data_IF_711017449850
#
_entry.id   IF_711017449850
#
_cell.length_a   1.000
_cell.length_b   1.000
_cell.length_c   1.000
_cell.angle_alpha   90.00
_cell.angle_beta   90.00
_cell.angle_gamma   90.00
#
_symmetry.space_group_name_H-M   'P 1'
#
loop_
_entity.id
_entity.type
_entity.pdbx_description
1 polymer ?
#
# COMPACT_ATOMS: atom_id res chain seq x y z
N UNK A 1 18.71 -10.26 14.87
CA UNK A 1 18.06 -11.50 14.69
C UNK A 1 17.43 -11.83 13.77
N UNK A 2 17.81 -12.77 12.46
CA UNK A 2 16.33 -12.74 12.03
C UNK A 2 15.31 -13.64 12.27
N UNK A 3 14.20 -13.05 12.01
CA UNK A 3 12.92 -13.37 12.29
C UNK A 3 12.46 -14.59 11.23
N UNK A 4 11.90 -15.82 11.08
CA UNK A 4 11.01 -16.17 10.11
C UNK A 4 9.70 -15.72 9.59
N UNK A 5 9.34 -14.85 10.86
CA UNK A 5 8.33 -14.49 10.55
C UNK A 5 7.80 -12.84 10.12
N UNK A 6 7.29 -12.46 9.46
CA UNK A 6 7.47 -10.58 8.55
C UNK A 6 6.68 -10.15 9.34
N UNK A 7 6.63 -9.01 9.79
CA UNK A 7 5.25 -8.35 11.00
C UNK A 7 5.17 -7.18 9.96
N UNK A 8 3.58 -6.85 9.47
CA UNK A 8 3.38 -5.98 8.88
C UNK A 8 2.47 -4.78 9.28
N UNK A 9 2.38 -3.63 9.35
CA UNK A 9 1.25 -3.08 10.80
C UNK A 9 0.71 -1.82 9.64
N UNK A 10 -0.34 -2.32 9.92
CA UNK A 10 -1.29 -1.02 9.01
C UNK A 10 -1.04 0.30 9.98
N UNK A 11 -1.47 0.98 9.14
CA UNK A 11 -1.07 2.72 9.35
C UNK A 11 -2.55 3.32 9.13
N UNK A 12 -3.17 4.53 9.66
CA UNK A 12 -4.13 5.41 9.68
C UNK A 12 -4.07 6.63 10.66
N UNK A 13 -5.17 6.62 10.78
CA UNK A 13 -5.47 8.34 11.85
C UNK A 13 -5.15 7.66 13.05
N UNK A 14 -4.96 6.75 13.72
CA UNK A 14 -4.96 6.56 14.95
C UNK A 14 -3.18 5.97 14.99
N UNK A 15 -2.81 5.89 13.88
CA UNK A 15 -1.05 5.53 14.04
C UNK A 15 0.02 6.71 13.90
N UNK A 16 -1.20 7.49 13.00
CA UNK A 16 -0.24 8.73 12.55
C UNK A 16 0.77 9.27 13.59
N UNK A 17 0.36 9.72 15.27
CA UNK A 17 1.15 10.14 16.31
C UNK A 17 2.21 9.47 16.47
N UNK A 18 2.57 8.00 16.38
CA UNK A 18 3.35 7.04 16.48
C UNK A 18 4.22 6.42 15.70
N UNK A 19 3.80 7.26 14.37
CA UNK A 19 4.42 6.40 12.84
C UNK A 19 5.93 5.78 13.33
N UNK A 20 6.45 7.00 13.90
CA UNK A 20 8.49 7.03 13.85
C UNK A 20 8.22 5.39 15.01
N UNK A 21 7.71 5.26 15.82
CA UNK A 21 7.31 4.17 16.79
C UNK A 21 8.10 2.65 16.02
N UNK A 22 6.23 2.90 15.62
CA UNK A 22 6.49 1.90 14.23
C UNK A 22 7.41 1.31 13.33
N UNK A 23 7.68 2.84 12.67
CA UNK A 23 8.99 2.45 12.11
C UNK A 23 10.48 2.42 12.82
N UNK A 24 10.62 2.90 13.61
CA UNK A 24 11.99 2.29 15.19
C UNK A 24 11.64 0.98 15.06
N UNK A 25 10.74 0.41 15.05
CA UNK A 25 10.19 -1.10 16.41
C UNK A 25 10.31 -2.35 15.20
N UNK A 26 9.58 -3.19 15.40
CA UNK A 26 10.09 -4.74 14.97
C UNK A 26 9.08 -4.79 13.54
N UNK A 27 8.63 -4.04 12.75
CA UNK A 27 7.71 -3.87 11.49
C UNK A 27 9.02 -4.09 10.39
N UNK A 28 8.23 -4.67 9.27
CA UNK A 28 8.95 -5.46 8.26
C UNK A 28 8.76 -4.81 7.09
N UNK A 29 7.17 -4.33 6.93
CA UNK A 29 6.35 -3.20 6.16
C UNK A 29 5.50 -2.69 6.90
N UNK A 30 4.62 -1.51 6.22
CA UNK A 30 3.74 -0.77 6.94
C UNK A 30 2.40 -1.00 5.71
N UNK A 31 1.47 -1.39 5.84
CA UNK A 31 0.30 -0.85 4.69
C UNK A 31 -0.14 0.14 4.87
N UNK A 32 -1.07 0.13 3.98
CA UNK A 32 -1.71 1.70 3.79
C UNK A 32 -3.12 1.26 3.02
N UNK A 33 -4.18 1.06 3.21
CA UNK A 33 -5.94 1.34 2.86
C UNK A 33 -6.31 2.14 2.24
N UNK A 34 -5.87 2.05 0.96
CA UNK A 34 -6.72 2.90 0.03
C UNK A 34 -8.38 3.31 1.00
N UNK A 35 -8.93 2.77 1.28
CA UNK A 35 -10.17 3.24 1.85
C UNK A 35 -10.44 4.19 2.89
N UNK A 36 -9.07 4.18 3.63
CA UNK A 36 -9.06 4.89 4.92
C UNK A 36 -8.68 6.16 4.56
N UNK A 37 -9.15 7.21 4.84
CA UNK A 37 -8.16 8.57 4.87
C UNK A 37 -8.19 9.54 3.73
N UNK A 38 -7.94 10.45 2.95
CA UNK A 38 -8.08 10.91 1.46
C UNK A 38 -6.69 10.95 1.27
N UNK A 39 -6.35 11.04 -0.17
CA UNK A 39 -5.65 10.95 -1.07
C UNK A 39 -4.17 11.52 -0.43
N UNK A 40 -4.28 13.05 -0.21
CA UNK A 40 -3.86 13.70 0.93
C UNK A 40 -3.58 13.68 1.86
N UNK A 41 -3.82 12.50 2.35
CA UNK A 41 -3.33 12.16 4.01
C UNK A 41 -2.35 11.03 3.53
N UNK A 42 -2.67 10.15 2.39
CA UNK A 42 -1.89 9.35 2.03
C UNK A 42 -0.95 9.03 1.67
N UNK A 43 -0.88 10.12 0.40
CA UNK A 43 0.45 10.69 0.42
C UNK A 43 1.47 11.60 1.42
N UNK A 44 0.86 12.05 2.77
CA UNK A 44 1.58 12.59 4.16
C UNK A 44 2.34 11.48 4.58
N UNK A 45 1.70 10.30 4.40
CA UNK A 45 2.13 9.01 5.32
C UNK A 45 2.80 7.92 4.25
N UNK A 46 2.73 7.92 3.04
CA UNK A 46 3.92 7.43 2.53
C UNK A 46 5.44 8.14 2.87
N UNK A 47 5.38 9.71 2.76
CA UNK A 47 6.41 10.43 2.58
C UNK A 47 7.22 10.56 3.97
N UNK A 48 6.24 10.32 4.90
CA UNK A 48 6.81 10.29 6.28
C UNK A 48 7.60 9.09 6.45
N UNK A 49 6.89 7.97 6.27
CA UNK A 49 7.54 6.79 6.08
C UNK A 49 8.84 6.49 5.21
N UNK A 50 8.58 6.82 4.32
CA UNK A 50 9.86 7.21 3.45
C UNK A 50 11.14 7.65 3.68
N UNK A 51 10.97 9.60 4.69
CA UNK A 51 11.89 9.65 5.62
C UNK A 51 12.34 9.32 6.57
N UNK A 52 11.05 8.72 7.60
CA UNK A 52 11.58 7.78 8.43
C UNK A 52 12.71 6.77 8.43
N UNK A 53 12.21 5.93 7.52
CA UNK A 53 12.88 4.30 6.97
C UNK A 53 14.47 4.86 6.55
N UNK A 54 14.27 6.27 5.80
CA UNK A 54 15.76 6.59 5.64
C UNK A 54 16.55 6.92 6.79
N UNK A 55 16.23 7.98 7.31
CA UNK A 55 16.39 8.27 8.92
C UNK A 55 17.05 7.52 9.46
N UNK A 56 16.34 6.69 10.06
CA UNK A 56 16.53 5.41 11.14
C UNK A 56 17.35 4.60 10.15
N UNK A 57 17.53 4.06 8.75
CA UNK A 57 18.42 3.12 8.31
C UNK A 57 18.25 2.14 7.98
N UNK A 58 16.29 1.63 7.85
CA UNK A 58 15.91 0.75 7.69
C UNK A 58 15.38 0.38 6.56
N UNK A 59 15.43 -0.84 6.05
CA UNK A 59 14.60 -1.56 5.02
C UNK A 59 13.18 -1.93 5.47
N UNK A 60 12.31 -0.32 5.34
CA UNK A 60 11.14 -1.10 5.78
C UNK A 60 10.34 -0.86 4.02
N UNK A 61 9.01 -1.87 4.14
CA UNK A 61 8.43 -1.89 2.50
C UNK A 61 6.95 -0.87 3.08
N UNK A 62 6.43 -0.61 1.84
CA UNK A 62 5.33 0.56 2.10
C UNK A 62 4.14 -0.47 0.85
N UNK A 63 3.50 -1.07 2.16
CA UNK A 63 2.47 -1.50 1.13
C UNK A 63 1.22 -0.90 0.72
N UNK A 64 0.97 -0.66 -0.70
CA UNK A 64 -0.74 0.17 -0.89
C UNK A 64 -1.50 -0.54 -0.98
N UNK A 65 -2.62 -0.72 -0.17
CA UNK A 65 -3.64 -1.82 -0.49
C UNK A 65 -4.94 -1.02 -1.37
N UNK A 66 -5.26 -1.76 -2.48
CA UNK A 66 -5.94 -1.13 -3.65
C UNK A 66 -7.70 -1.60 -3.44
N UNK A 67 -8.19 -0.35 -3.38
CA UNK A 67 -9.65 -1.04 -3.03
C UNK A 67 -10.34 -1.10 -4.69
N UNK A 68 -11.98 -1.90 -4.39
CA UNK A 68 -12.66 -2.67 -5.37
C UNK A 68 -13.52 -1.15 -5.59
N UNK A 69 -13.73 -1.41 -7.00
CA UNK A 69 -15.26 -0.60 -7.23
C UNK A 69 -16.03 -1.68 -7.34
N UNK A 70 -17.41 -1.45 -6.32
CA UNK A 70 -18.22 -1.89 -5.61
C UNK A 70 -19.56 -1.30 -6.83
N UNK A 71 -20.74 -2.54 -6.34
CA UNK A 71 -21.77 -1.96 -7.26
C UNK A 71 -22.62 -1.24 -6.06
N UNK A 72 -23.56 -0.84 -6.70
CA UNK A 72 -24.45 0.32 -5.97
C UNK A 72 -24.96 -0.49 -4.43
N UNK A 73 -25.12 -1.29 -4.82
CA UNK A 73 -25.78 -1.75 -3.04
C UNK A 73 -24.75 -2.27 -2.14
N UNK A 74 -23.22 -2.14 -2.77
CA UNK A 74 -22.14 -2.47 -2.22
C UNK A 74 -21.47 -3.86 -1.41
N UNK A 75 -22.55 -4.60 -1.92
CA UNK A 75 -22.32 -6.37 -1.59
C UNK A 75 -21.79 -7.32 -2.74
N UNK A 76 -21.72 -6.48 -3.72
CA UNK A 76 -21.01 -7.05 -5.15
C UNK A 76 -20.16 -6.20 -5.41
N UNK A 77 -18.64 -6.95 -5.40
CA UNK A 77 -16.97 -6.75 -6.05
C UNK A 77 -17.25 -6.35 -7.90
N UNK A 78 -17.01 -5.43 -8.36
CA UNK A 78 -17.15 -5.19 -9.95
C UNK A 78 -15.59 -5.55 -10.00
N UNK A 79 -14.62 -4.43 -9.74
CA UNK A 79 -12.92 -4.85 -10.03
C UNK A 79 -12.41 -4.05 -10.04
N UNK A 80 -11.06 -4.48 -9.49
CA UNK A 80 -10.06 -3.61 -8.84
C UNK A 80 -10.26 -2.27 -9.40
N UNK A 81 -9.64 -1.38 -8.20
CA UNK A 81 -10.21 0.15 -8.43
C UNK A 81 -8.69 0.74 -9.49
N UNK A 82 -8.53 0.74 -10.81
CA UNK A 82 -7.65 1.50 -11.44
C UNK A 82 -6.69 2.45 -10.75
N UNK A 83 -7.32 3.23 -10.33
CA UNK A 83 -6.81 4.42 -10.09
C UNK A 83 -5.91 4.75 -8.81
N UNK A 84 -6.26 3.34 -8.04
CA UNK A 84 -5.72 3.22 -6.91
C UNK A 84 -4.68 2.67 -7.16
N UNK A 85 -4.49 1.97 -7.96
CA UNK A 85 -2.92 1.09 -8.87
C UNK A 85 -2.04 2.45 -9.68
N UNK A 86 -2.49 2.99 -9.78
CA UNK A 86 -2.08 4.64 -10.47
C UNK A 86 -1.32 5.21 -9.36
N UNK A 87 -2.15 5.59 -8.15
CA UNK A 87 -1.62 6.36 -7.12
C UNK A 87 -0.54 5.78 -6.39
N UNK A 88 -0.90 4.18 -6.35
CA UNK A 88 0.34 3.94 -6.00
C UNK A 88 2.10 3.95 -6.74
N UNK A 89 1.71 3.78 -8.26
CA UNK A 89 2.33 3.72 -8.75
C UNK A 89 3.46 5.39 -8.76
N UNK A 90 2.73 6.40 -8.79
CA UNK A 90 2.86 8.10 -8.80
C UNK A 90 3.62 8.19 -7.69
N UNK A 91 3.32 7.21 -6.20
CA UNK A 91 3.25 8.06 -5.16
C UNK A 91 4.82 6.98 -4.78
N UNK A 92 5.27 6.15 -5.91
CA UNK A 92 6.48 5.31 -5.05
C UNK A 92 6.67 4.20 -4.66
N UNK A 93 5.66 3.17 -4.07
CA UNK A 93 5.28 2.34 -3.19
C UNK A 93 6.22 1.22 -3.81
N UNK A 94 6.17 0.37 -2.29
CA UNK A 94 6.89 -0.77 -2.82
C UNK A 94 5.83 -2.10 -3.59
N UNK A 95 5.15 -2.27 -2.92
CA UNK A 95 4.18 -2.92 -3.17
C UNK A 95 2.17 -2.71 -3.67
N UNK A 96 1.86 -3.35 -4.07
CA UNK A 96 0.13 -3.10 -4.14
C UNK A 96 -0.19 -4.68 -3.50
N UNK A 97 -0.67 -4.68 -2.72
CA UNK A 97 -1.96 -5.39 -2.10
C UNK A 97 -3.69 -5.26 -2.91
N UNK A 98 -3.85 -6.87 -3.15
CA UNK A 98 -5.03 -6.57 -4.09
C UNK A 98 -5.97 -7.79 -3.15
N UNK A 99 -6.72 -7.23 -2.77
CA UNK A 99 -7.76 -8.07 -1.91
C UNK A 99 -8.71 -8.60 -2.88
N UNK A 100 -9.14 -9.68 -2.55
CA UNK A 100 -10.62 -10.31 -3.35
C UNK A 100 -10.50 -10.66 -4.45
N UNK A 101 -8.82 -10.68 -5.20
CA UNK A 101 -9.15 -11.25 -6.52
C UNK A 101 -10.15 -12.32 -7.10
N UNK A 102 -10.69 -12.41 -8.01
CA UNK A 102 -11.56 -13.21 -8.29
C UNK A 102 -11.29 -13.90 -9.61
N UNK A 103 -10.02 -13.58 -10.51
CA UNK A 103 -9.78 -14.08 -11.36
C UNK A 103 -8.59 -13.40 -11.73
N UNK A 104 -7.66 -13.95 -12.84
CA UNK A 104 -6.25 -13.52 -13.09
C UNK A 104 -6.50 -12.56 -14.28
N UNK A 105 -7.02 -12.03 -14.65
CA UNK A 105 -7.76 -10.96 -15.42
C UNK A 105 -7.36 -9.63 -14.79
N UNK A 106 -7.80 -9.42 -13.47
CA UNK A 106 -7.16 -8.61 -12.55
C UNK A 106 -5.98 -8.45 -11.94
N UNK A 107 -5.42 -9.49 -11.68
CA UNK A 107 -3.49 -9.28 -11.70
C UNK A 107 -2.94 -8.52 -12.87
N UNK A 108 -3.59 -9.31 -14.46
CA UNK A 108 -2.78 -8.50 -15.61
C UNK A 108 -3.16 -7.65 -15.44
N UNK A 109 -3.77 -6.68 -15.61
CA UNK A 109 -4.12 -5.33 -15.68
C UNK A 109 -3.75 -4.55 -14.44
N UNK A 110 -3.11 -4.98 -13.53
CA UNK A 110 -2.48 -4.68 -12.46
C UNK A 110 -1.21 -4.33 -12.80
N UNK A 111 -0.56 -5.52 -13.43
CA UNK A 111 0.81 -5.65 -13.97
C UNK A 111 0.97 -4.96 -15.04
N UNK A 112 -0.02 -4.49 -16.39
CA UNK A 112 0.32 -3.51 -16.79
C UNK A 112 0.17 -2.23 -16.40
N UNK A 113 -0.87 -1.83 -15.85
CA UNK A 113 -0.39 -0.20 -14.92
C UNK A 113 0.69 0.09 -14.58
N UNK A 114 1.33 -0.70 -13.63
CA UNK A 114 2.38 -0.67 -13.15
C UNK A 114 3.77 -0.68 -14.23
N UNK A 115 3.58 -1.33 -15.32
CA UNK A 115 4.86 -1.15 -16.38
C UNK A 115 4.27 -0.30 -17.38
N UNK A 116 3.57 0.64 -17.07
CA UNK A 116 2.91 1.79 -18.16
C UNK A 116 3.60 2.66 -17.80
N UNK A 117 3.59 2.48 -15.98
CA UNK A 117 4.09 3.56 -15.37
C UNK A 117 6.18 3.27 -15.31
N UNK A 118 6.22 2.57 -16.16
CA UNK A 118 7.82 2.18 -15.88
C UNK A 118 8.08 1.89 -14.71
N UNK A 119 7.96 1.56 -13.80
CA UNK A 119 7.74 0.60 -12.25
C UNK A 119 8.02 -0.38 -11.86
N UNK A 120 8.72 -0.56 -11.16
CA UNK A 120 9.07 -1.74 -10.08
C UNK A 120 8.12 -2.60 -9.22
N UNK A 121 7.32 -2.39 -9.32
CA UNK A 121 6.28 -2.61 -7.60
C UNK A 121 5.77 -4.10 -7.81
N UNK A 122 5.65 -4.91 -6.55
CA UNK A 122 5.73 -6.17 -6.24
C UNK A 122 4.05 -6.03 -5.99
N UNK A 123 3.21 -7.15 -6.06
CA UNK A 123 1.87 -7.21 -6.40
C UNK A 123 1.39 -8.82 -5.19
#
# INVERSE_FOLDING_TARGET
MIRNSKIIATIGDATDKVLRKIVEGAADAVLIDSYYGSNEQNVERIEKVKALREEVGRDLAIIYDVDHIYAKNKYKLIRIDEENVDFACVNDVDFVACPFVGNLDEITKVKEIIKSHGKNIGI
#
